data_IF_657722131695
#
_entry.id   IF_657722131695
#
_cell.length_a   1.000
_cell.length_b   1.000
_cell.length_c   1.000
_cell.angle_alpha   90.00
_cell.angle_beta   90.00
_cell.angle_gamma   90.00
#
_symmetry.space_group_name_H-M   'P 1'
#
loop_
_entity.id
_entity.type
_entity.pdbx_description
1 polymer ?
#
# COMPACT_ATOMS: atom_id res chain seq x y z
N UNK A 1 6.87 26.40 6.00
CA UNK A 1 6.44 24.99 6.51
C UNK A 1 6.74 23.86 5.69
N UNK A 2 6.76 22.70 5.74
CA UNK A 2 6.73 21.69 4.29
C UNK A 2 5.30 21.78 4.27
N UNK A 3 5.31 21.19 2.46
CA UNK A 3 3.84 20.95 2.00
C UNK A 3 3.78 19.71 2.26
N UNK A 4 2.45 19.38 2.13
CA UNK A 4 1.74 18.35 2.80
C UNK A 4 1.60 17.29 1.21
N UNK A 5 1.87 16.37 2.12
CA UNK A 5 1.96 14.89 1.51
C UNK A 5 1.28 14.01 1.21
N UNK A 6 0.34 13.17 0.18
CA UNK A 6 -0.31 12.42 0.60
C UNK A 6 0.34 10.46 -0.01
N UNK A 7 0.24 10.09 1.19
CA UNK A 7 0.55 8.44 0.91
C UNK A 7 -0.16 7.55 1.25
N UNK A 8 -0.22 6.45 -0.38
CA UNK A 8 -1.09 5.56 -0.15
C UNK A 8 -0.31 4.84 0.34
N UNK A 9 -1.37 3.79 1.38
CA UNK A 9 -0.66 2.63 2.53
C UNK A 9 -1.75 1.62 2.15
N UNK A 10 -0.78 0.18 1.83
CA UNK A 10 -1.60 -0.96 0.83
C UNK A 10 -1.32 -2.50 2.00
N UNK A 11 -2.01 -2.59 2.50
CA UNK A 11 -2.02 -4.22 3.30
C UNK A 11 -2.59 -5.09 1.87
N UNK A 12 -1.57 -6.18 1.66
CA UNK A 12 -2.04 -7.20 0.79
C UNK A 12 -2.26 -8.31 1.86
N UNK A 13 -3.57 -8.19 2.12
CA UNK A 13 -3.52 -10.08 2.64
C UNK A 13 -4.99 -10.65 2.46
N UNK A 14 -4.52 -11.65 2.04
CA UNK A 14 -5.90 -12.83 2.13
C UNK A 14 -6.32 -12.60 3.35
N UNK A 15 -6.07 -12.99 4.58
CA UNK A 15 -6.33 -13.49 6.22
C UNK A 15 -6.73 -11.74 6.88
N UNK A 16 -6.37 -10.44 6.89
CA UNK A 16 -6.80 -9.52 7.05
C UNK A 16 -7.79 -8.73 6.60
N UNK A 17 -7.98 -9.12 4.47
CA UNK A 17 -9.01 -8.69 3.94
C UNK A 17 -10.14 -9.05 4.31
N UNK A 18 -10.50 -10.60 4.54
CA UNK A 18 -11.47 -11.72 4.96
C UNK A 18 -11.71 -11.36 6.53
N UNK A 19 -11.05 -10.28 6.95
CA UNK A 19 -11.37 -10.32 8.33
C UNK A 19 -10.75 -10.89 9.50
N UNK A 20 -9.94 -12.14 8.94
CA UNK A 20 -9.48 -13.78 10.38
C UNK A 20 -8.67 -12.87 10.83
N UNK A 21 -7.57 -11.81 10.50
CA UNK A 21 -6.50 -11.33 11.28
C UNK A 21 -6.78 -10.03 11.27
N UNK A 22 -6.76 -9.44 12.06
CA UNK A 22 -6.57 -7.70 12.70
C UNK A 22 -5.05 -7.82 11.65
N UNK A 23 -5.38 -6.11 10.50
CA UNK A 23 -4.11 -5.53 10.03
C UNK A 23 -3.24 -4.90 11.08
N UNK A 24 -1.85 -5.47 10.92
CA UNK A 24 -1.05 -4.88 11.86
C UNK A 24 -0.10 -4.29 10.97
N UNK A 25 -0.37 -4.20 9.85
CA UNK A 25 1.08 -3.70 9.09
C UNK A 25 0.20 -1.80 8.38
N UNK A 26 -0.88 -2.11 8.86
CA UNK A 26 -1.33 -0.23 8.42
C UNK A 26 -0.88 0.78 8.83
N UNK A 27 -1.58 0.18 10.65
CA UNK A 27 -1.01 0.50 11.67
C UNK A 27 0.70 1.09 11.87
N UNK A 28 1.75 -0.26 11.41
CA UNK A 28 2.52 0.35 11.64
C UNK A 28 3.37 0.78 10.68
N UNK A 29 2.94 1.22 9.22
CA UNK A 29 3.34 1.98 8.55
C UNK A 29 3.32 3.56 8.97
N UNK A 30 2.10 3.86 9.17
CA UNK A 30 1.35 5.54 9.77
C UNK A 30 2.47 5.79 10.84
N UNK A 31 2.51 4.71 11.91
CA UNK A 31 3.39 4.86 13.08
C UNK A 31 5.03 4.97 12.86
N UNK A 32 5.36 4.61 11.86
CA UNK A 32 6.96 5.16 11.14
C UNK A 32 6.62 6.10 9.99
N UNK A 33 6.04 6.64 9.48
CA UNK A 33 5.48 7.36 8.47
C UNK A 33 5.69 9.06 9.28
N UNK A 34 4.66 8.70 10.37
CA UNK A 34 5.08 10.13 11.28
C UNK A 34 6.11 10.64 11.68
N UNK A 35 6.84 9.20 12.53
CA UNK A 35 7.93 9.44 12.92
C UNK A 35 9.31 10.41 12.17
N UNK A 36 8.69 9.23 10.82
CA UNK A 36 9.55 9.61 9.83
C UNK A 36 10.03 11.10 9.19
N UNK A 37 8.83 11.38 8.58
CA UNK A 37 8.43 12.44 7.64
C UNK A 37 7.89 13.79 8.65
N UNK A 38 8.82 14.75 8.39
CA UNK A 38 8.34 16.58 8.62
C UNK A 38 7.22 16.79 8.33
N UNK A 39 6.10 16.34 6.72
CA UNK A 39 5.41 16.85 6.28
C UNK A 39 4.13 16.56 7.10
N UNK A 40 3.25 17.58 7.11
CA UNK A 40 1.88 16.93 6.79
C UNK A 40 1.68 16.23 6.53
N UNK A 41 0.98 14.67 7.03
CA UNK A 41 0.77 13.74 6.11
C UNK A 41 -1.01 12.94 5.66
N UNK A 42 -1.37 13.04 4.30
CA UNK A 42 -1.99 12.19 4.53
C UNK A 42 -2.64 11.19 3.98
N UNK A 43 -3.31 9.74 5.02
CA UNK A 43 -2.81 8.31 4.82
C UNK A 43 -3.78 8.02 3.90
N UNK A 44 -3.73 7.38 2.63
CA UNK A 44 -4.85 7.12 1.66
C UNK A 44 -4.91 5.38 1.94
N UNK A 45 -5.81 4.52 2.79
CA UNK A 45 -5.37 3.31 3.09
C UNK A 45 -6.15 2.37 2.28
N UNK A 46 -5.54 1.43 1.51
CA UNK A 46 -6.35 0.00 1.14
C UNK A 46 -5.70 -1.26 2.05
N UNK A 47 -7.05 -2.17 1.94
CA UNK A 47 -6.34 -3.11 2.70
C UNK A 47 -7.54 -4.51 1.58
N UNK A 48 -6.16 -5.30 0.87
CA UNK A 48 -6.62 -6.25 -0.18
C UNK A 48 -6.48 -7.12 -0.45
N UNK A 49 -6.81 -8.38 -1.07
CA UNK A 49 -6.89 -9.72 -1.08
C UNK A 49 -5.06 -9.56 -1.96
N UNK A 50 -4.34 -11.12 -1.56
CA UNK A 50 -3.38 -11.16 -2.53
C UNK A 50 -3.62 -11.44 -4.55
N UNK A 51 -4.26 -10.86 -4.56
CA UNK A 51 -4.14 -10.83 -6.60
C UNK A 51 -4.00 -9.88 -7.04
N UNK A 52 -3.04 -10.48 -8.22
CA UNK A 52 -2.54 -9.25 -8.73
C UNK A 52 -3.22 -8.64 -9.38
N UNK A 53 -4.35 -8.39 -10.37
CA UNK A 53 -4.86 -8.16 -10.46
C UNK A 53 -5.79 -6.73 -9.69
N UNK A 54 -5.96 -7.15 -8.73
CA UNK A 54 -6.82 -6.10 -7.25
C UNK A 54 -5.74 -5.14 -7.02
N UNK A 55 -4.35 -5.87 -6.52
CA UNK A 55 -3.23 -5.26 -6.35
C UNK A 55 -2.48 -3.80 -7.95
N UNK A 56 -3.20 -4.16 -8.83
CA UNK A 56 -2.12 -3.65 -9.93
C UNK A 56 -3.40 -2.64 -10.02
N UNK A 57 -4.68 -2.54 -9.83
CA UNK A 57 -5.63 -1.64 -9.86
C UNK A 57 -5.64 -0.70 -8.89
N UNK A 58 -5.01 -1.32 -7.59
CA UNK A 58 -5.41 -0.69 -6.01
C UNK A 58 -4.27 0.57 -6.63
N UNK A 59 -2.92 0.16 -6.76
CA UNK A 59 -1.84 0.99 -6.65
C UNK A 59 -2.13 2.08 -8.34
N UNK A 60 -2.86 1.98 -9.34
CA UNK A 60 -3.24 2.91 -10.10
C UNK A 60 -4.18 3.77 -9.50
N UNK A 61 -5.04 3.20 -8.66
CA UNK A 61 -6.14 4.33 -8.07
C UNK A 61 -5.01 5.49 -7.10
N UNK A 62 -4.52 4.73 -6.43
CA UNK A 62 -4.19 5.44 -5.54
C UNK A 62 -2.75 6.82 -6.16
N UNK A 63 -2.31 5.96 -7.30
CA UNK A 63 -1.39 7.09 -8.31
C UNK A 63 -2.28 8.06 -9.06
N UNK A 64 -2.91 7.98 -10.08
CA UNK A 64 -3.92 8.17 -11.04
C UNK A 64 -5.19 9.57 -10.52
N UNK A 65 -5.63 8.46 -9.73
CA UNK A 65 -7.01 9.04 -9.01
C UNK A 65 -6.83 9.65 -7.63
N UNK A 66 -6.23 9.37 -6.80
CA UNK A 66 -5.63 9.73 -5.71
C UNK A 66 -4.98 10.91 -5.14
N UNK A 67 -4.14 10.74 -6.02
CA UNK A 67 -2.47 11.82 -6.90
C UNK A 67 -1.58 11.18 -5.58
N UNK A 68 -1.19 10.44 -4.90
CA UNK A 68 -0.36 10.08 -3.80
C UNK A 68 0.86 10.60 -4.35
N UNK A 69 1.66 11.05 -3.24
CA UNK A 69 3.34 10.88 -3.79
C UNK A 69 4.01 10.16 -3.57
N UNK A 70 3.46 9.19 -2.51
CA UNK A 70 3.89 8.03 -2.32
C UNK A 70 3.11 6.93 -2.22
N UNK A 71 3.16 5.54 -2.80
CA UNK A 71 2.88 4.60 -2.12
C UNK A 71 3.36 3.55 -1.59
N UNK A 72 2.91 2.85 -0.78
CA UNK A 72 3.86 1.93 0.44
C UNK A 72 2.71 0.32 0.76
N UNK A 73 3.31 -0.67 -0.15
CA UNK A 73 2.54 -1.86 -0.09
C UNK A 73 3.37 -2.37 1.36
N UNK A 74 2.39 -3.42 2.18
CA UNK A 74 2.70 -4.63 2.48
C UNK A 74 2.18 -5.87 2.75
N UNK A 75 2.95 -6.93 2.52
CA UNK A 75 2.46 -8.04 2.66
C UNK A 75 2.89 -8.63 0.86
N UNK A 76 2.70 -9.81 0.43
CA UNK A 76 2.86 -10.94 -0.76
C UNK A 76 4.06 -9.93 -1.38
N UNK A 77 5.14 -9.95 -0.48
CA UNK A 77 6.41 -10.28 -1.41
C UNK A 77 7.55 -11.53 -1.18
N UNK A 78 7.16 -11.95 -0.10
CA UNK A 78 8.15 -13.59 -0.17
C UNK A 78 8.42 -14.82 -1.24
N UNK A 79 8.56 -15.53 -1.41
CA UNK A 79 8.85 -16.98 -1.87
C UNK A 79 7.44 -17.80 -2.25
N UNK A 80 6.16 -17.50 -1.50
CA UNK A 80 5.03 -17.71 -1.67
C UNK A 80 4.37 -18.00 -3.18
N UNK A 81 3.72 -18.95 -3.85
CA UNK A 81 2.74 -18.92 -5.08
C UNK A 81 2.15 -17.82 -4.70
N UNK A 82 1.42 -17.35 -4.12
CA UNK A 82 0.35 -15.96 -4.09
C UNK A 82 1.05 -14.42 -3.49
N UNK A 83 2.88 -14.66 -3.19
CA UNK A 83 3.02 -13.40 -3.43
C UNK A 83 3.56 -12.77 -4.76
N UNK A 84 2.40 -11.89 -4.95
CA UNK A 84 2.49 -11.32 -6.50
C UNK A 84 2.27 -9.73 -6.10
N UNK A 85 3.04 -8.89 -5.11
CA UNK A 85 2.76 -8.10 -5.07
C UNK A 85 4.25 -7.35 -6.26
N UNK A 86 5.49 -7.91 -6.00
CA UNK A 86 6.40 -7.44 -6.76
C UNK A 86 5.99 -7.48 -8.27
N UNK A 87 5.72 -8.59 -8.86
CA UNK A 87 4.72 -8.35 -9.59
C UNK A 87 3.48 -7.61 -10.49
N UNK A 88 2.40 -7.46 -9.39
CA UNK A 88 1.67 -6.21 -9.11
C UNK A 88 2.70 -4.73 -9.70
N UNK A 89 3.10 -4.81 -9.08
CA UNK A 89 4.21 -3.68 -9.14
C UNK A 89 4.55 -2.91 -10.50
N UNK A 90 5.48 -4.20 -10.44
CA UNK A 90 6.30 -3.99 -11.97
C UNK A 90 5.35 -4.29 -13.10
N UNK A 91 4.25 -4.57 -13.21
CA UNK A 91 3.27 -4.35 -13.96
C UNK A 91 2.47 -3.42 -14.22
N UNK A 92 2.76 -2.41 -13.53
CA UNK A 92 1.72 -0.61 -13.09
C UNK A 92 2.76 0.36 -13.61
N UNK A 93 3.89 -0.22 -12.58
CA UNK A 93 5.12 1.24 -12.55
C UNK A 93 6.06 1.00 -14.06
N UNK A 94 5.93 2.47 -14.64
CA UNK A 94 6.73 3.05 -15.49
C UNK A 94 8.31 3.09 -14.92
N UNK A 95 9.54 3.57 -15.87
CA UNK A 95 10.66 3.54 -15.77
C UNK A 95 11.50 4.88 -15.11
#
# INVERSE_FOLDING_TARGET
MSDPVRIGIVSISDRASTGVYEDKGLPALKDWLTSALLNPIEFVPRLIPDEQAGISAALIELVDAEGCNLVLTTGGTGPAPRDLTPEATMAVADR
#
